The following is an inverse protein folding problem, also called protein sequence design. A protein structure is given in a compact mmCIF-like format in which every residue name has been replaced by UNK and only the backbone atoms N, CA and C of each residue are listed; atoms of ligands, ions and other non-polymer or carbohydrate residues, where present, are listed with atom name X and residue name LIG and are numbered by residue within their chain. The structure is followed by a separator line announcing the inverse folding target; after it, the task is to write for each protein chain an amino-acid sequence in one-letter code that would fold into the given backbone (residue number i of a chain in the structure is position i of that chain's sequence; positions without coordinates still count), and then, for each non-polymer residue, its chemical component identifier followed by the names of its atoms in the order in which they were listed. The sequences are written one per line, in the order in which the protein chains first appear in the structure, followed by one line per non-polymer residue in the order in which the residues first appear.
data_IF_233092308678
#
_entry.id   IF_233092308678
#
_cell.length_a   1.000
_cell.length_b   1.000
_cell.length_c   1.000
_cell.angle_alpha   90.00
_cell.angle_beta   90.00
_cell.angle_gamma   90.00
#
_symmetry.space_group_name_H-M   'P 1'
#
loop_
_entity.id
_entity.type
_entity.pdbx_description
1 polymer ?
#
# COMPACT_ATOMS: atom_id res chain seq x y z
N UNK A 1 11.95 2.81 -9.82
CA UNK A 1 13.40 2.15 -9.16
C UNK A 1 13.95 2.94 -8.34
N UNK A 2 14.59 4.16 -8.88
CA UNK A 2 15.56 5.28 -8.03
C UNK A 2 14.81 4.74 -6.48
N UNK A 3 13.75 5.45 -6.45
CA UNK A 3 12.89 5.66 -5.26
C UNK A 3 13.37 4.79 -4.23
N UNK A 4 13.05 3.50 -4.67
CA UNK A 4 13.06 2.78 -3.46
C UNK A 4 15.00 1.84 -3.55
N UNK A 5 15.59 2.47 -4.45
CA UNK A 5 17.43 2.26 -3.85
C UNK A 5 17.83 3.60 -2.69
N UNK A 6 17.12 4.62 -3.04
CA UNK A 6 17.74 5.85 -2.39
C UNK A 6 17.35 5.29 -0.89
N UNK A 7 15.86 5.35 -0.41
CA UNK A 7 15.35 5.11 0.81
C UNK A 7 16.37 3.61 1.34
N UNK A 8 16.58 2.51 0.63
CA UNK A 8 17.81 1.25 1.08
C UNK A 8 18.77 1.99 1.40
N UNK A 9 19.30 2.79 0.71
CA UNK A 9 20.63 3.79 0.82
C UNK A 9 20.95 4.59 1.85
N UNK A 10 19.25 5.47 2.29
CA UNK A 10 19.27 5.41 3.92
C UNK A 10 18.80 4.95 4.93
N UNK A 11 18.77 3.59 4.52
CA UNK A 11 18.94 2.82 5.74
C UNK A 11 20.17 2.15 5.80
N UNK A 12 20.54 1.41 4.71
CA UNK A 12 22.03 1.04 4.91
C UNK A 12 23.13 2.18 5.73
N UNK A 13 23.21 3.46 5.40
CA UNK A 13 24.33 4.72 6.13
C UNK A 13 23.53 5.01 7.20
N UNK A 14 22.39 4.21 7.97
CA UNK A 14 21.90 4.63 9.08
C UNK A 14 21.55 5.91 9.63
N UNK A 15 21.26 6.94 8.36
CA UNK A 15 20.61 8.00 8.26
C UNK A 15 19.15 8.38 8.75
N UNK A 16 18.57 7.13 8.03
CA UNK A 16 16.70 6.63 8.90
C UNK A 16 16.62 5.29 9.45
N UNK A 17 16.15 5.20 10.52
CA UNK A 17 15.85 3.51 10.68
C UNK A 17 14.64 2.98 10.02
N UNK A 18 14.58 1.68 10.19
CA UNK A 18 13.90 0.68 9.54
C UNK A 18 12.29 1.18 9.98
N UNK A 19 12.36 1.37 10.90
CA UNK A 19 10.86 1.91 11.30
C UNK A 19 9.92 3.04 11.02
N UNK A 20 11.19 4.02 10.14
CA UNK A 20 10.55 5.33 9.52
C UNK A 20 9.98 4.68 8.85
N UNK A 21 10.36 3.61 7.71
CA UNK A 21 9.65 2.89 6.43
C UNK A 21 8.48 2.51 6.91
N UNK A 22 8.04 1.80 8.13
CA UNK A 22 6.65 1.36 8.55
C UNK A 22 5.90 2.60 8.50
N UNK A 23 6.54 4.04 9.16
CA UNK A 23 5.65 5.04 9.46
C UNK A 23 5.38 5.55 7.92
N UNK A 24 6.46 6.09 7.18
CA UNK A 24 6.04 6.09 5.83
C UNK A 24 5.21 5.46 5.22
N UNK A 25 4.87 4.10 5.01
CA UNK A 25 3.54 3.25 4.63
C UNK A 25 2.61 3.31 5.56
N UNK A 26 2.40 3.63 6.72
CA UNK A 26 1.24 4.14 7.35
C UNK A 26 1.12 5.92 7.62
N UNK A 27 1.99 6.30 6.87
CA UNK A 27 1.33 7.88 6.74
C UNK A 27 0.19 7.86 6.71
N UNK A 28 -0.55 9.39 7.28
CA UNK A 28 -2.03 9.78 6.74
C UNK A 28 -1.87 11.16 7.18
N UNK A 29 -2.59 11.46 6.69
CA UNK A 29 -2.80 13.27 6.44
C UNK A 29 -3.55 13.77 8.06
N UNK A 30 -3.98 15.09 7.96
CA UNK A 30 -4.71 15.61 9.54
C UNK A 30 -5.57 15.08 9.55
N UNK A 31 -6.10 14.83 8.92
CA UNK A 31 -7.55 13.78 9.14
C UNK A 31 -7.47 12.86 9.02
N UNK A 32 -6.35 12.43 9.33
CA UNK A 32 -6.55 10.48 9.51
C UNK A 32 -6.59 9.67 8.24
N UNK A 33 -6.25 10.68 7.00
CA UNK A 33 -6.57 9.57 6.12
C UNK A 33 -5.06 9.10 5.23
N UNK A 34 -5.23 7.59 4.82
CA UNK A 34 -3.70 7.47 4.57
C UNK A 34 -3.75 7.76 3.41
N UNK A 35 -2.22 7.80 2.81
CA UNK A 35 -1.31 8.30 2.14
C UNK A 35 -1.36 7.52 0.49
N UNK A 36 -1.48 6.00 0.65
CA UNK A 36 -1.85 5.22 -0.19
C UNK A 36 -3.32 5.32 -0.84
N UNK A 37 -4.58 5.47 0.20
CA UNK A 37 -5.76 5.96 -0.30
C UNK A 37 -5.67 7.72 -0.84
N UNK A 38 -4.97 8.82 -0.24
CA UNK A 38 -4.77 9.67 -0.92
C UNK A 38 -4.19 9.88 -2.75
N UNK A 39 -2.98 8.63 -2.79
CA UNK A 39 -2.85 8.73 -3.99
C UNK A 39 -3.76 7.96 -5.16
N UNK A 40 -4.43 6.46 -4.64
CA UNK A 40 -5.36 6.50 -5.21
C UNK A 40 -6.57 7.91 -5.92
N UNK A 41 -7.00 8.32 -4.60
CA UNK A 41 -8.02 9.45 -4.63
C UNK A 41 -7.71 10.57 -5.91
N UNK A 42 -6.54 10.66 -5.63
CA UNK A 42 -6.08 11.04 -6.71
C UNK A 42 -5.00 11.00 -8.24
N UNK A 43 -4.91 10.09 -8.65
CA UNK A 43 -4.71 9.13 -9.50
C UNK A 43 -2.81 9.17 -9.28
N UNK A 44 -2.08 9.11 -8.84
CA UNK A 44 -0.99 9.25 -8.18
C UNK A 44 -0.26 8.12 -8.23
N UNK A 45 -0.55 6.88 -9.85
CA UNK A 45 -0.24 5.68 -10.30
C UNK A 45 1.31 5.52 -9.46
N UNK A 46 2.45 6.42 -9.54
CA UNK A 46 3.96 6.40 -9.52
C UNK A 46 3.65 5.85 -7.94
N UNK A 47 3.13 6.51 -6.86
CA UNK A 47 2.87 6.70 -5.55
C UNK A 47 2.73 5.34 -5.09
N UNK A 48 1.65 4.96 -5.87
CA UNK A 48 0.89 3.67 -5.47
C UNK A 48 2.17 2.28 -5.87
N UNK A 49 2.80 2.65 -7.03
CA UNK A 49 4.09 1.82 -7.12
C UNK A 49 5.01 1.87 -6.07
N UNK A 50 5.23 2.95 -5.71
CA UNK A 50 6.30 2.86 -4.22
C UNK A 50 5.87 2.51 -3.51
N UNK A 51 4.87 2.97 -2.86
CA UNK A 51 4.09 1.89 -1.38
C UNK A 51 4.11 0.17 -1.88
N UNK A 52 3.54 -0.24 -3.05
CA UNK A 52 3.72 -1.39 -3.17
C UNK A 52 4.87 -2.05 -3.30
N UNK A 53 5.71 -1.86 -4.14
CA UNK A 53 7.23 -2.33 -4.43
C UNK A 53 8.17 -2.04 -2.95
N UNK A 54 7.66 -1.24 -2.04
CA UNK A 54 8.49 -1.33 -0.58
C UNK A 54 7.62 -2.49 0.17
N UNK A 55 6.43 -3.00 0.01
CA UNK A 55 5.84 -4.29 0.47
C UNK A 55 6.50 -5.27 -0.17
N UNK A 56 7.23 -5.65 -0.78
CA UNK A 56 8.10 -6.79 -1.52
C UNK A 56 9.63 -6.88 -1.04
N UNK A 57 10.47 -5.42 -0.75
CA UNK A 57 11.74 -5.87 -0.16
C UNK A 57 11.91 -6.46 0.98
N UNK A 58 13.23 -6.90 1.00
CA UNK A 58 13.67 -7.88 1.78
C UNK A 58 13.22 -7.18 3.71
N UNK A 59 13.32 -5.78 3.83
CA UNK A 59 13.69 -4.87 4.91
C UNK A 59 12.44 -5.17 5.32
N UNK A 60 11.23 -4.90 4.53
CA UNK A 60 9.74 -4.90 5.18
C UNK A 60 9.37 -6.82 5.24
N UNK A 61 9.96 -7.53 5.14
CA UNK A 61 9.33 -8.60 5.28
C UNK A 61 9.80 -9.00 6.77
N UNK A 62 11.10 -8.10 7.17
CA UNK A 62 11.20 -8.65 8.48
C UNK A 62 10.33 -7.55 9.61
N UNK A 63 9.77 -6.67 9.22
CA UNK A 63 9.15 -5.37 9.76
C UNK A 63 7.43 -6.02 9.84
N UNK A 64 7.37 -5.85 8.68
CA UNK A 64 5.59 -6.22 8.47
C UNK A 64 5.00 -7.71 9.15
N UNK A 65 4.31 -7.60 10.17
CA UNK A 65 3.15 -8.79 9.77
C UNK A 65 2.25 -8.58 8.68
N UNK A 66 1.59 -10.36 8.36
CA UNK A 66 0.74 -10.03 7.38
C UNK A 66 -0.98 -9.59 8.04
N UNK A 67 -0.74 -8.87 9.01
CA UNK A 67 -2.03 -8.29 9.71
C UNK A 67 -1.71 -6.99 9.40
N UNK A 68 -0.56 -6.13 9.15
CA UNK A 68 -0.27 -4.97 8.84
C UNK A 68 -0.12 -4.78 7.36
N UNK A 69 0.20 -5.96 6.89
CA UNK A 69 0.43 -5.36 4.99
C UNK A 69 -1.10 -5.54 4.71
N UNK A 70 -1.73 -6.22 5.60
CA UNK A 70 -3.26 -6.35 4.78
C UNK A 70 -4.10 -4.94 5.15
N UNK A 71 -3.83 -4.28 6.39
CA UNK A 71 -4.02 -3.07 6.80
C UNK A 71 -3.45 -2.26 5.81
N UNK A 72 -2.21 -2.32 5.63
CA UNK A 72 -1.85 -0.95 4.51
C UNK A 72 -2.66 -1.64 2.87
N UNK A 73 -2.61 -2.23 2.18
CA UNK A 73 -3.91 -2.63 1.05
C UNK A 73 -5.24 -2.20 1.37
N UNK A 74 -5.50 -2.61 2.61
CA UNK A 74 -7.19 -2.15 2.90
C UNK A 74 -6.97 -0.71 3.48
N UNK A 75 -6.43 0.21 2.95
CA UNK A 75 -6.11 1.75 3.52
C UNK A 75 -7.53 2.43 3.12
N UNK A 76 -8.56 2.35 3.99
CA UNK A 76 -9.60 3.51 3.64
C UNK A 76 -9.70 4.43 4.44
N UNK A 77 -10.98 5.73 4.40
CA UNK A 77 -10.99 6.69 5.10
C UNK A 77 -11.76 6.32 6.55
N UNK A 78 -11.77 7.27 7.05
CA UNK A 78 -12.49 7.17 8.65
C UNK A 78 -13.98 6.65 8.08
N UNK A 79 -14.65 6.71 7.04
CA UNK A 79 -16.12 6.39 6.51
C UNK A 79 -16.00 5.06 6.00
N UNK A 80 -14.94 4.62 5.81
CA UNK A 80 -15.03 3.26 5.32
C UNK A 80 -14.52 2.92 4.46
N UNK A 81 -14.42 4.23 3.28
CA UNK A 81 -14.17 3.81 1.78
C UNK A 81 -12.66 3.24 1.41
N UNK A 82 -12.75 2.80 0.74
CA UNK A 82 -11.25 2.10 0.22
C UNK A 82 -10.71 2.76 -0.66
N UNK A 83 -9.17 2.97 -0.77
CA UNK A 83 -8.75 3.62 -1.66
C UNK A 83 -8.46 3.34 -3.40
N UNK A 84 -8.75 1.88 -3.26
CA UNK A 84 -8.98 1.21 -4.43
C UNK A 84 -10.46 1.68 -5.35
N UNK A 85 -11.40 1.41 -4.43
CA UNK A 85 -12.71 2.05 -4.84
C UNK A 85 -12.66 3.32 -5.17
N UNK A 86 -12.00 4.61 -4.25
CA UNK A 86 -11.66 5.84 -4.71
C UNK A 86 -11.17 6.13 -6.14
N UNK A 87 -10.34 5.17 -6.55
CA UNK A 87 -9.25 4.97 -8.06
C UNK A 87 -10.34 4.76 -9.08
N UNK A 88 -11.01 3.58 -8.75
CA UNK A 88 -12.35 3.59 -9.66
C UNK A 88 -13.41 4.43 -10.25
N UNK A 89 -14.23 5.35 -9.03
CA UNK A 89 -15.29 6.35 -9.18
C UNK A 89 -14.38 7.54 -9.52
N UNK A 90 -13.11 7.50 -9.51
CA UNK A 90 -12.58 9.20 -9.96
C UNK A 90 -11.74 8.60 -11.53
N UNK A 91 -11.90 7.28 -11.65
CA UNK A 91 -11.61 7.13 -13.31
C UNK A 91 -10.08 7.30 -13.64
N UNK A 92 -9.27 6.32 -12.82
CA UNK A 92 -7.94 6.05 -12.58
C UNK A 92 -7.58 5.07 -12.69
N UNK A 93 -7.58 4.52 -14.16
CA UNK A 93 -7.45 2.98 -14.17
C UNK A 93 -6.33 2.41 -13.67
N UNK A 94 -4.96 3.74 -14.44
CA UNK A 94 -3.30 3.03 -14.12
C UNK A 94 -3.38 2.43 -12.67
N UNK A 95 -4.07 3.55 -11.29
CA UNK A 95 -4.15 3.13 -10.23
C UNK A 95 -4.56 1.89 -9.83
N UNK A 96 -5.37 2.05 -9.99
CA UNK A 96 -6.46 0.10 -10.30
C UNK A 96 -5.35 -0.97 -10.57
N UNK A 97 -4.81 -0.64 -12.16
CA UNK A 97 -4.14 -2.04 -12.64
C UNK A 97 -2.48 -2.04 -11.75
N UNK A 98 -2.34 -0.80 -11.84
CA UNK A 98 -0.65 -0.83 -10.25
C UNK A 98 -1.05 -1.66 -9.42
N UNK A 99 -2.21 -1.62 -8.39
CA UNK A 99 -2.63 -2.08 -7.44
C UNK A 99 -2.84 -3.84 -7.51
N UNK A 100 -3.50 -4.41 -8.56
CA UNK A 100 -4.15 -5.57 -8.95
C UNK A 100 -2.46 -6.16 -9.41
N UNK A 101 -1.78 -5.41 -10.00
CA UNK A 101 -0.49 -6.22 -10.72
C UNK A 101 0.61 -6.72 -9.47
N UNK A 102 0.40 -5.63 -8.24
CA UNK A 102 1.05 -6.19 -7.31
C UNK A 102 0.63 -7.08 -6.06
N UNK A 103 -0.19 -7.17 -5.92
CA UNK A 103 -1.39 -8.12 -5.03
C UNK A 103 -0.90 -8.94 -5.24
N UNK A 104 -0.54 -9.65 -5.79
CA UNK A 104 -0.11 -11.26 -5.83
C UNK A 104 1.52 -11.77 -5.48
N UNK A 105 1.86 -10.83 -5.81
CA UNK A 105 3.06 -10.88 -5.54
C UNK A 105 3.65 -10.52 -4.00
N UNK A 106 3.30 -9.80 -3.30
CA UNK A 106 2.78 -9.51 -1.82
C UNK A 106 2.09 -10.25 -1.81
N UNK A 107 0.87 -11.06 -1.95
CA UNK A 107 0.33 -11.83 -1.79
C UNK A 107 1.30 -13.28 -1.01
N UNK A 108 2.22 -13.70 -2.27
CA UNK A 108 3.20 -14.99 -2.24
C UNK A 108 3.72 -14.44 -1.22
N UNK A 109 4.53 -13.33 -1.03
CA UNK A 109 5.24 -12.94 0.14
C UNK A 109 5.24 -13.02 1.18
N UNK A 110 3.58 -13.04 2.24
CA UNK A 110 3.29 -12.53 3.38
C UNK A 110 2.20 -13.94 3.44
N UNK A 111 2.35 -14.74 2.54
CA UNK A 111 1.46 -15.92 3.05
C UNK A 111 -0.17 -15.39 2.87
N UNK A 112 -0.46 -14.56 2.30
CA UNK A 112 -1.64 -14.20 2.07
C UNK A 112 -2.74 -14.96 1.80
N UNK A 113 -3.74 -15.48 2.39
CA UNK A 113 -4.70 -16.58 1.99
C UNK A 113 -5.86 -15.91 0.69
N UNK A 114 -6.94 -16.73 0.23
CA UNK A 114 -7.49 -16.44 -0.76
C UNK A 114 -8.36 -15.59 -0.42
N UNK A 115 -8.52 -15.80 1.24
CA UNK A 115 -9.89 -15.02 1.80
C UNK A 115 -9.70 -13.72 2.02
N UNK A 116 -8.19 -13.29 2.25
CA UNK A 116 -7.37 -12.23 2.48
C UNK A 116 -7.78 -11.16 1.27
N UNK A 117 -7.62 -11.86 -0.06
CA UNK A 117 -7.25 -11.84 -1.03
C UNK A 117 -9.24 -11.11 -1.77
N UNK A 118 -9.60 -11.97 -1.68
CA UNK A 118 -11.22 -11.66 -1.92
C UNK A 118 -11.82 -10.71 -0.98
N UNK A 119 -11.61 -10.59 0.36
CA UNK A 119 -12.25 -9.24 1.41
C UNK A 119 -11.41 -8.31 0.75
N UNK A 120 -10.26 -8.58 0.27
CA UNK A 120 -9.57 -6.91 -0.14
C UNK A 120 -10.34 -6.02 -1.15
N UNK A 121 -10.69 -7.20 -2.17
CA UNK A 121 -11.28 -7.05 -3.35
C UNK A 121 -12.83 -6.54 -3.55
N UNK A 122 -13.39 -7.31 -2.24
CA UNK A 122 -14.77 -6.96 -1.98
C UNK A 122 -14.96 -5.82 -1.32
N UNK A 123 -14.30 -5.03 -0.63
CA UNK A 123 -14.28 -4.02 0.06
C UNK A 123 -13.63 -3.16 -1.00
N UNK A 124 -12.81 -3.62 -2.63
CA UNK A 124 -12.41 -2.42 -2.93
C UNK A 124 -13.95 -2.16 -4.00
N UNK A 125 -14.91 -2.27 -3.31
CA UNK A 125 -16.56 -2.16 -4.07
C UNK A 125 -17.21 -1.38 -2.94
N UNK A 126 -18.54 -0.38 -3.78
CA UNK A 126 -18.95 0.41 -2.35
C UNK A 126 -20.36 -0.48 -1.90
N UNK A 127 -20.10 -1.84 -1.59
CA UNK A 127 -20.69 -2.36 -1.36
C UNK A 127 -20.47 -3.77 -0.02
N UNK A 128 -19.24 -3.82 -0.15
CA UNK A 128 -18.42 -4.72 0.50
C UNK A 128 -19.14 -6.49 0.50
#
# INVERSE_FOLDING_TARGET
KIFMQEIQSLVDNHIIHEDNLVKLLQTKSANETPGLYISMLYGFDEIIDIFLNALTTPITQELLSKKMVMDILAMKTRDGEPGLYAAMENNHPLCVTRFLSKVYGIAVKYNLSKINIMDLLKGATAHG
#
